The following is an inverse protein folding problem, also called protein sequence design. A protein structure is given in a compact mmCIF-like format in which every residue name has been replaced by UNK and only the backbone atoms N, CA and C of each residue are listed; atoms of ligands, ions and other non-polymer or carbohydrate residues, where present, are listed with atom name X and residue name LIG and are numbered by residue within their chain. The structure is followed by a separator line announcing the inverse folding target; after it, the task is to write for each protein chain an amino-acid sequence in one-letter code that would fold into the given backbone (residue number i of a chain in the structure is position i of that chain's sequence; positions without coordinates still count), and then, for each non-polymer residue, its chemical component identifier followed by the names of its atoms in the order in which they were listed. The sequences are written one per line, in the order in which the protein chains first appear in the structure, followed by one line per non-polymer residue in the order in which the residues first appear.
data_IF_237856243518
#
_entry.id   IF_237856243518
#
_cell.length_a   1.000
_cell.length_b   1.000
_cell.length_c   1.000
_cell.angle_alpha   90.00
_cell.angle_beta   90.00
_cell.angle_gamma   90.00
#
_symmetry.space_group_name_H-M   'P 1'
#
loop_
_entity.id
_entity.type
_entity.pdbx_description
1 polymer ?
#
# COMPACT_ATOMS: atom_id res chain seq x y z
N UNK A 1 -22.24 3.24 39.07
CA UNK A 1 -20.58 3.63 39.68
C UNK A 1 -20.48 2.22 40.48
N UNK A 2 -19.69 1.72 39.91
CA UNK A 2 -18.63 0.12 40.48
C UNK A 2 -19.60 -0.70 40.17
N UNK A 3 -19.40 -1.75 38.98
CA UNK A 3 -18.02 -2.61 38.94
C UNK A 3 -17.75 -2.59 37.10
N UNK A 4 -16.88 -1.77 36.49
CA UNK A 4 -15.99 -2.15 35.21
C UNK A 4 -14.53 -2.43 35.98
N UNK A 5 -14.58 -3.27 37.01
CA UNK A 5 -12.82 -3.55 37.59
C UNK A 5 -12.60 -4.79 36.86
N UNK A 6 -11.22 -5.22 36.23
CA UNK A 6 -10.80 -5.93 35.74
C UNK A 6 -11.81 -6.68 34.15
N UNK A 7 -12.17 -6.11 33.18
CA UNK A 7 -11.55 -6.80 31.95
C UNK A 7 -10.64 -6.24 31.26
N UNK A 8 -9.98 -7.65 31.16
CA UNK A 8 -8.48 -8.06 31.17
C UNK A 8 -8.42 -6.98 29.38
N UNK A 9 -8.11 -5.88 29.58
CA UNK A 9 -8.05 -4.63 28.15
C UNK A 9 -6.83 -5.51 27.78
N UNK A 10 -7.01 -5.83 26.56
CA UNK A 10 -5.83 -6.18 25.44
C UNK A 10 -5.83 -5.41 25.13
N UNK A 11 -4.57 -4.52 24.24
CA UNK A 11 -4.02 -3.19 23.65
C UNK A 11 -4.53 -3.68 22.67
N UNK A 12 -5.11 -2.64 21.63
CA UNK A 12 -5.48 -1.98 20.55
C UNK A 12 -4.02 -2.45 19.51
N UNK A 13 -2.93 -2.33 19.86
CA UNK A 13 -2.16 -2.55 18.76
C UNK A 13 -1.66 -4.30 18.99
N UNK A 14 -2.28 -4.76 20.36
CA UNK A 14 -1.76 -6.57 20.05
C UNK A 14 -2.71 -7.22 18.89
N UNK A 15 -4.09 -6.64 19.43
CA UNK A 15 -5.34 -7.12 17.90
C UNK A 15 -4.67 -6.29 16.67
N UNK A 16 -4.50 -5.18 16.27
CA UNK A 16 -4.26 -4.62 15.25
C UNK A 16 -2.78 -5.48 14.36
N UNK A 17 -1.38 -5.78 15.35
CA UNK A 17 -0.77 -6.95 14.78
C UNK A 17 -0.86 -8.30 14.64
N UNK A 18 -2.05 -8.91 14.62
CA UNK A 18 -2.59 -10.29 14.75
C UNK A 18 -3.98 -10.13 13.26
N UNK A 19 -3.93 -8.92 12.74
CA UNK A 19 -4.67 -8.32 11.33
C UNK A 19 -3.72 -8.52 10.02
N UNK A 20 -4.21 -9.44 8.95
CA UNK A 20 -3.08 -9.52 8.37
C UNK A 20 -4.30 -9.70 6.87
N UNK A 21 -3.79 -9.38 5.46
CA UNK A 21 -4.26 -9.45 4.35
C UNK A 21 -4.05 -10.79 3.94
N UNK A 22 -5.17 -11.21 3.42
CA UNK A 22 -5.50 -12.59 2.23
C UNK A 22 -6.33 -12.15 1.57
N UNK A 23 -6.06 -12.80 0.20
CA UNK A 23 -6.99 -12.29 -0.99
C UNK A 23 -7.54 -11.24 -0.94
N UNK A 24 -7.13 -10.17 -0.52
CA UNK A 24 -7.37 -8.46 -0.60
C UNK A 24 -8.77 -8.62 1.09
N UNK A 25 -8.52 -9.02 1.44
CA UNK A 25 -9.45 -9.35 3.24
C UNK A 25 -8.28 -9.18 3.76
N UNK A 26 -9.05 -8.29 4.94
CA UNK A 26 -8.84 -8.17 6.38
C UNK A 26 -9.16 -9.62 7.41
N UNK A 27 -8.23 -10.37 7.42
CA UNK A 27 -8.44 -11.54 8.41
C UNK A 27 -7.76 -12.07 9.96
N UNK A 28 -8.12 -12.84 10.52
CA UNK A 28 -7.41 -13.19 11.67
C UNK A 28 -7.31 -14.70 11.50
N UNK A 29 -5.75 -15.61 12.22
CA UNK A 29 -5.81 -16.74 12.44
C UNK A 29 -6.47 -17.14 13.10
N UNK A 30 -6.77 -18.63 13.44
CA UNK A 30 -7.65 -19.47 14.35
C UNK A 30 -6.99 -19.34 15.49
N UNK A 31 -5.84 -19.56 15.47
CA UNK A 31 -4.65 -19.27 16.14
C UNK A 31 -4.72 -18.06 17.59
N UNK A 32 -4.82 -16.97 16.53
CA UNK A 32 -4.55 -16.10 17.32
C UNK A 32 -5.68 -15.32 17.79
N UNK A 33 -7.32 -15.64 17.15
CA UNK A 33 -8.72 -15.45 17.75
C UNK A 33 -8.56 -16.34 19.07
N UNK A 34 -8.23 -17.80 19.08
CA UNK A 34 -8.55 -18.65 19.65
C UNK A 34 -7.43 -17.72 20.95
N UNK A 35 -6.31 -17.08 21.29
CA UNK A 35 -5.35 -16.88 22.02
C UNK A 35 -6.42 -15.61 22.65
N UNK A 36 -7.02 -14.86 22.09
CA UNK A 36 -7.37 -13.65 22.22
C UNK A 36 -8.82 -13.81 23.05
N UNK A 37 -9.53 -14.92 22.51
CA UNK A 37 -10.55 -15.30 23.35
C UNK A 37 -10.20 -15.98 24.61
N UNK A 38 -8.93 -16.55 25.06
CA UNK A 38 -8.41 -17.26 25.84
C UNK A 38 -9.11 -18.83 26.50
N UNK A 39 -9.16 -19.32 24.57
CA UNK A 39 -9.58 -21.19 24.39
C UNK A 39 -8.44 -21.71 23.93
N UNK A 40 -8.62 -22.82 23.24
CA UNK A 40 -7.89 -23.30 22.73
C UNK A 40 -8.35 -23.33 20.90
N UNK A 41 -6.92 -23.55 20.20
CA UNK A 41 -7.57 -23.33 18.62
C UNK A 41 -8.70 -24.56 18.39
N UNK A 42 -8.39 -25.83 19.27
CA UNK A 42 -9.16 -26.51 18.53
C UNK A 42 -10.16 -26.93 18.96
N UNK A 43 -10.40 -25.96 20.19
CA UNK A 43 -11.93 -26.08 20.59
C UNK A 43 -12.70 -24.88 19.86
N UNK A 44 -12.23 -23.76 19.33
CA UNK A 44 -12.58 -22.50 18.64
C UNK A 44 -13.02 -23.12 17.23
N UNK A 45 -12.09 -24.46 16.81
CA UNK A 45 -12.37 -24.93 15.33
C UNK A 45 -13.82 -25.82 15.68
N UNK A 46 -13.87 -26.52 17.14
CA UNK A 46 -14.83 -27.57 17.27
C UNK A 46 -16.35 -26.86 17.31
N UNK A 47 -16.43 -25.28 17.76
CA UNK A 47 -17.39 -24.76 17.82
C UNK A 47 -17.69 -24.18 16.82
N UNK A 48 -17.08 -24.20 15.69
CA UNK A 48 -17.22 -23.18 14.15
C UNK A 48 -17.48 -25.08 13.47
N UNK A 49 -17.30 -26.27 13.78
CA UNK A 49 -17.88 -26.77 12.81
C UNK A 49 -19.09 -27.61 13.28
N UNK A 50 -19.05 -27.14 14.61
CA UNK A 50 -21.00 -27.36 15.39
C UNK A 50 -21.59 -25.98 14.63
N UNK A 51 -21.55 -25.49 14.17
CA UNK A 51 -22.07 -24.11 13.68
C UNK A 51 -21.94 -23.77 12.43
N UNK A 52 -21.45 -24.97 11.42
CA UNK A 52 -20.83 -24.14 10.01
C UNK A 52 -21.84 -23.14 9.35
N UNK A 53 -23.20 -23.70 9.24
CA UNK A 53 -24.46 -22.65 8.98
C UNK A 53 -24.71 -21.11 8.98
N UNK A 54 -23.61 -21.11 10.31
CA UNK A 54 -23.40 -19.70 10.56
C UNK A 54 -21.88 -19.05 9.72
N UNK A 55 -21.41 -19.97 9.39
CA UNK A 55 -19.94 -19.63 8.75
C UNK A 55 -19.72 -19.43 7.29
N UNK A 56 -20.47 -18.47 6.51
CA UNK A 56 -20.17 -18.91 5.03
C UNK A 56 -18.91 -18.36 4.72
N UNK A 57 -18.77 -18.29 3.34
CA UNK A 57 -16.72 -18.28 2.84
C UNK A 57 -16.47 -17.30 2.95
N UNK A 58 -17.64 -15.86 3.07
CA UNK A 58 -17.00 -14.67 3.54
C UNK A 58 -17.14 -14.30 4.52
N UNK A 59 -17.00 -15.07 5.92
CA UNK A 59 -17.26 -14.88 7.17
C UNK A 59 -15.36 -16.08 7.41
N UNK A 60 -15.32 -16.47 6.73
CA UNK A 60 -14.26 -17.71 7.20
C UNK A 60 -13.79 -19.01 5.95
N UNK A 61 -12.33 -18.79 5.85
CA UNK A 61 -11.62 -20.17 4.97
C UNK A 61 -11.02 -20.60 5.60
N UNK A 62 -10.43 -21.53 4.54
CA UNK A 62 -9.15 -22.39 4.93
C UNK A 62 -7.71 -21.67 4.17
N UNK A 63 -6.50 -21.93 4.50
CA UNK A 63 -5.58 -21.49 4.02
C UNK A 63 -5.12 -22.45 3.04
N UNK A 64 -4.80 -22.20 2.15
CA UNK A 64 -3.62 -23.01 1.26
C UNK A 64 -2.16 -23.14 1.42
N UNK A 65 -2.09 -24.47 1.62
CA UNK A 65 -0.05 -24.63 1.95
C UNK A 65 0.66 -23.39 1.56
N UNK A 66 0.75 -22.87 0.48
CA UNK A 66 1.30 -21.94 0.09
C UNK A 66 1.14 -20.38 0.38
N UNK A 67 -0.53 -20.52 1.12
CA UNK A 67 -0.50 -18.98 1.85
C UNK A 67 -0.35 -18.88 3.36
N UNK A 68 -0.34 -20.00 3.87
CA UNK A 68 0.25 -20.67 5.20
C UNK A 68 1.73 -20.54 5.15
N UNK A 69 2.68 -21.20 4.44
CA UNK A 69 3.81 -20.89 4.09
C UNK A 69 4.36 -19.21 3.79
N UNK A 70 3.91 -18.36 3.04
CA UNK A 70 4.17 -17.09 3.22
C UNK A 70 3.67 -16.45 4.78
N UNK A 71 2.50 -16.77 5.03
CA UNK A 71 2.16 -15.62 6.01
C UNK A 71 3.13 -16.40 7.48
N UNK A 72 4.33 -17.55 7.72
CA UNK A 72 4.82 -18.28 8.36
C UNK A 72 6.19 -17.46 8.35
N UNK A 73 6.53 -17.02 6.59
CA UNK A 73 7.87 -16.33 6.47
C UNK A 73 7.55 -14.82 6.72
N UNK A 74 6.55 -14.84 7.16
CA UNK A 74 6.24 -12.82 6.92
C UNK A 74 5.59 -12.58 8.17
N UNK A 75 5.47 -13.42 9.09
CA UNK A 75 4.86 -12.82 10.40
C UNK A 75 5.23 -13.68 11.66
N UNK A 76 6.26 -13.52 12.13
CA UNK A 76 6.82 -13.93 13.40
C UNK A 76 6.16 -14.87 14.46
N UNK A 77 5.16 -14.14 15.07
CA UNK A 77 4.63 -14.80 15.51
C UNK A 77 3.91 -15.83 15.28
N UNK A 78 3.13 -16.39 13.82
CA UNK A 78 2.49 -17.34 13.33
C UNK A 78 4.10 -18.73 13.35
N UNK A 79 4.98 -18.17 13.40
CA UNK A 79 6.26 -19.20 13.29
C UNK A 79 5.34 -21.04 13.92
N UNK A 80 4.98 -20.84 14.82
CA UNK A 80 4.70 -22.13 15.31
C UNK A 80 3.65 -22.93 14.38
N UNK A 81 3.43 -22.44 13.63
CA UNK A 81 2.32 -23.07 13.13
C UNK A 81 3.49 -24.06 11.60
N UNK A 82 4.24 -23.26 11.37
CA UNK A 82 5.35 -23.65 10.42
C UNK A 82 5.28 -25.06 10.39
N UNK A 83 5.41 -26.00 11.59
CA UNK A 83 5.45 -27.54 11.49
C UNK A 83 3.80 -28.24 11.42
N UNK A 84 3.01 -27.50 11.85
CA UNK A 84 1.62 -28.22 12.00
C UNK A 84 1.56 -29.18 10.95
N UNK A 85 0.88 -30.23 10.51
CA UNK A 85 0.41 -30.72 9.38
C UNK A 85 -1.23 -29.69 9.14
N UNK A 86 -1.90 -29.57 10.23
CA UNK A 86 -3.00 -28.79 9.52
C UNK A 86 -3.12 -27.53 9.26
N UNK A 87 -3.57 -26.83 7.76
CA UNK A 87 -3.80 -25.79 6.98
C UNK A 87 -4.75 -24.90 8.05
N UNK A 88 -4.33 -23.90 9.05
CA UNK A 88 -5.23 -23.09 9.39
C UNK A 88 -6.70 -22.46 9.30
N UNK A 89 -7.62 -22.49 9.55
CA UNK A 89 -9.28 -21.53 9.58
C UNK A 89 -8.37 -19.68 9.39
N UNK A 90 -8.75 -18.87 8.73
CA UNK A 90 -8.95 -17.67 8.49
C UNK A 90 -10.08 -17.21 9.15
N UNK A 91 -10.43 -15.89 9.63
CA UNK A 91 -11.63 -15.13 9.92
C UNK A 91 -11.78 -13.40 9.83
N UNK A 92 -12.47 -13.03 9.00
CA UNK A 92 -13.04 -12.26 8.59
C UNK A 92 -13.76 -11.49 10.03
N UNK A 93 -13.80 -9.88 9.88
CA UNK A 93 -14.72 -9.05 11.27
C UNK A 93 -15.59 -9.69 11.36
N UNK A 94 -16.67 -9.95 10.44
CA UNK A 94 -17.91 -10.69 10.15
C UNK A 94 -18.04 -12.76 10.89
N UNK A 95 -16.59 -13.03 10.62
CA UNK A 95 -16.35 -14.50 11.15
C UNK A 95 -15.65 -14.05 12.77
N UNK A 96 -15.34 -12.93 13.45
CA UNK A 96 -14.68 -13.03 14.34
C UNK A 96 -16.11 -12.44 15.00
N UNK A 97 -17.16 -11.81 14.55
CA UNK A 97 -18.42 -11.45 15.56
C UNK A 97 -19.39 -12.64 15.40
N UNK A 98 -19.25 -13.89 14.60
CA UNK A 98 -20.04 -15.05 14.85
C UNK A 98 -19.18 -16.25 16.03
N UNK A 99 -17.74 -15.90 15.89
CA UNK A 99 -16.59 -16.80 17.04
C UNK A 99 -17.49 -16.27 18.38
N UNK A 100 -17.26 -14.93 18.60
CA UNK A 100 -17.87 -14.45 19.79
C UNK A 100 -19.20 -14.70 19.68
N UNK A 101 -20.51 -14.92 18.94
CA UNK A 101 -21.52 -15.47 19.43
C UNK A 101 -21.66 -17.13 19.65
N UNK A 102 -20.91 -17.73 19.24
CA UNK A 102 -20.53 -18.92 19.46
C UNK A 102 -20.02 -19.61 20.70
N UNK A 103 -19.14 -18.67 21.11
CA UNK A 103 -18.23 -19.11 22.03
C UNK A 103 -19.33 -18.36 23.26
N UNK A 104 -19.74 -17.72 23.84
CA UNK A 104 -20.63 -16.71 24.27
C UNK A 104 -20.12 -17.00 26.25
N UNK A 105 -18.51 -16.21 25.35
CA UNK A 105 -17.95 -15.90 27.18
C UNK A 105 -17.89 -14.54 27.20
N UNK A 106 -17.67 -13.99 28.31
CA UNK A 106 -17.94 -12.36 28.56
C UNK A 106 -16.31 -12.04 27.93
N UNK A 107 -15.23 -12.74 27.92
CA UNK A 107 -13.86 -12.35 27.76
C UNK A 107 -14.00 -12.65 25.83
N UNK A 108 -15.01 -13.18 25.46
CA UNK A 108 -15.24 -13.27 23.94
C UNK A 108 -16.47 -12.10 23.53
N UNK A 109 -16.97 -11.54 23.87
CA UNK A 109 -17.86 -11.13 24.12
C UNK A 109 -17.47 -9.18 23.63
N UNK A 110 -15.99 -9.10 25.08
CA UNK A 110 -15.53 -8.01 25.39
C UNK A 110 -14.25 -7.81 24.00
N UNK A 111 -13.57 -8.73 23.91
CA UNK A 111 -12.56 -8.98 22.86
C UNK A 111 -13.22 -8.70 21.23
N UNK A 112 -14.10 -9.37 21.18
CA UNK A 112 -15.01 -9.10 19.48
C UNK A 112 -15.35 -7.31 19.76
N UNK A 113 -16.01 -6.90 20.65
CA UNK A 113 -16.50 -4.98 20.34
C UNK A 113 -14.64 -4.67 20.29
N UNK A 114 -13.75 -4.98 20.73
CA UNK A 114 -12.35 -4.59 19.82
C UNK A 114 -12.14 -4.68 19.06
N UNK A 115 -11.94 -6.29 18.34
CA UNK A 115 -11.62 -6.44 17.00
C UNK A 115 -12.77 -6.24 15.87
N UNK A 116 -13.62 -5.55 16.01
CA UNK A 116 -14.34 -4.91 15.63
C UNK A 116 -14.37 -3.58 15.62
N UNK A 117 -14.06 -2.42 16.31
CA UNK A 117 -13.47 -1.29 16.43
C UNK A 117 -12.39 -0.85 15.65
N UNK A 118 -11.85 -2.43 15.57
CA UNK A 118 -9.90 -2.47 15.02
C UNK A 118 -10.45 -2.45 14.06
N UNK A 119 -10.98 -3.45 13.29
CA UNK A 119 -11.05 -3.51 11.79
C UNK A 119 -11.94 -2.27 11.01
N UNK A 120 -12.77 -1.61 11.90
CA UNK A 120 -13.63 -0.16 11.56
C UNK A 120 -12.45 0.98 11.17
N UNK A 121 -11.68 0.67 12.35
CA UNK A 121 -10.65 2.12 11.84
C UNK A 121 -9.91 1.71 11.23
N UNK A 122 -9.30 0.54 10.57
CA UNK A 122 -8.51 0.14 9.58
C UNK A 122 -9.09 -0.26 8.19
N UNK A 123 -10.09 0.06 7.65
CA UNK A 123 -11.79 0.15 6.64
C UNK A 123 -11.62 1.67 6.59
N UNK A 124 -11.66 3.08 7.33
CA UNK A 124 -11.99 4.17 7.68
C UNK A 124 -10.42 4.70 6.81
N UNK A 125 -9.43 4.36 7.63
CA UNK A 125 -7.89 4.57 7.39
C UNK A 125 -7.50 4.62 5.69
N UNK A 126 -8.36 3.10 5.30
CA UNK A 126 -7.83 2.34 4.09
C UNK A 126 -8.61 3.79 3.05
N UNK A 127 -10.01 4.16 3.23
CA UNK A 127 -10.80 4.70 2.60
C UNK A 127 -10.39 6.38 2.45
N UNK A 128 -9.79 6.50 3.50
CA UNK A 128 -9.14 7.89 3.60
C UNK A 128 -8.37 8.43 2.90
N UNK A 129 -7.28 7.24 2.18
CA UNK A 129 -6.10 7.17 1.71
C UNK A 129 -6.34 7.29 -0.34
N UNK A 130 -7.48 7.31 -0.33
CA UNK A 130 -7.61 7.56 -1.61
C UNK A 130 -7.77 8.60 -2.54
N UNK A 131 -7.91 9.32 -1.44
CA UNK A 131 -7.41 11.38 -2.00
C UNK A 131 -6.03 11.45 -2.22
N UNK A 132 -5.17 10.56 -1.27
CA UNK A 132 -3.76 11.24 -1.25
C UNK A 132 -3.43 10.27 -2.21
N UNK A 133 -3.63 8.79 -2.80
CA UNK A 133 -3.35 8.43 -4.41
C UNK A 133 -3.80 9.61 -5.30
N UNK A 134 -5.31 10.06 -5.32
CA UNK A 134 -5.38 10.92 -6.43
C UNK A 134 -4.47 12.57 -6.26
N UNK A 135 -3.86 12.43 -4.69
CA UNK A 135 -2.47 13.52 -4.98
C UNK A 135 -1.42 13.18 -5.46
N UNK A 136 -0.91 12.52 -5.27
CA UNK A 136 0.04 11.73 -5.66
C UNK A 136 0.25 11.55 -7.03
N UNK A 137 -0.94 11.19 -8.18
CA UNK A 137 -1.30 11.47 -9.36
C UNK A 137 -1.36 12.63 -9.91
N UNK A 138 -1.98 13.52 -9.42
CA UNK A 138 -1.78 14.62 -9.83
C UNK A 138 -0.66 15.82 -9.34
N UNK A 139 0.55 14.96 -8.37
CA UNK A 139 1.58 15.71 -8.41
C UNK A 139 2.77 14.91 -9.17
N UNK A 140 2.43 13.92 -10.01
CA UNK A 140 3.29 12.95 -11.15
C UNK A 140 2.56 13.48 -12.21
N UNK A 141 1.59 13.86 -12.82
CA UNK A 141 1.56 14.80 -13.78
C UNK A 141 1.98 15.93 -14.38
N UNK A 142 1.85 16.62 -12.72
CA UNK A 142 2.57 17.82 -13.01
C UNK A 142 4.17 17.89 -13.63
N UNK A 143 4.67 17.29 -12.83
CA UNK A 143 6.17 16.47 -12.99
C UNK A 143 6.48 16.36 -14.44
N UNK A 144 5.23 15.52 -14.69
CA UNK A 144 5.92 15.25 -16.52
C UNK A 144 5.89 16.76 -17.34
N UNK A 145 4.47 17.77 -17.02
CA UNK A 145 4.72 19.16 -17.58
C UNK A 145 5.54 19.65 -17.49
N UNK A 146 6.22 19.58 -16.48
CA UNK A 146 7.62 20.00 -16.16
C UNK A 146 8.76 19.30 -16.85
N UNK A 147 8.84 18.33 -17.00
CA UNK A 147 9.79 17.82 -18.10
C UNK A 147 9.63 18.19 -19.45
N UNK A 148 8.23 18.15 -19.95
CA UNK A 148 8.02 18.51 -21.08
C UNK A 148 8.26 20.35 -21.60
N UNK A 149 8.37 21.12 -20.42
CA UNK A 149 8.77 22.70 -20.33
C UNK A 149 10.36 22.80 -20.34
N UNK A 150 11.19 21.80 -19.57
CA UNK A 150 11.94 21.41 -19.64
C UNK A 150 12.96 21.95 -20.98
N UNK A 151 12.51 20.63 -21.68
CA UNK A 151 12.90 19.91 -23.07
C UNK A 151 12.62 21.44 -24.24
N UNK A 152 11.24 21.93 -23.94
CA UNK A 152 11.34 22.81 -24.66
C UNK A 152 12.20 24.43 -24.57
N UNK A 153 12.51 24.28 -23.25
CA UNK A 153 13.71 25.11 -22.69
C UNK A 153 15.24 25.26 -23.13
N UNK A 154 15.26 24.21 -23.48
CA UNK A 154 16.46 23.15 -24.24
C UNK A 154 16.79 23.60 -25.25
N UNK A 155 15.45 23.46 -25.67
CA UNK A 155 15.52 23.60 -27.57
C UNK A 155 15.36 25.17 -28.24
N UNK A 156 14.76 26.07 -27.28
CA UNK A 156 15.09 27.25 -27.48
C UNK A 156 16.50 27.81 -26.91
N UNK A 157 17.05 27.42 -25.83
CA UNK A 157 18.70 27.64 -25.85
C UNK A 157 19.32 27.24 -26.94
N UNK A 158 19.44 25.96 -27.68
CA UNK A 158 20.00 25.35 -28.32
C UNK A 158 19.80 26.39 -29.70
N UNK A 159 18.46 27.11 -30.23
CA UNK A 159 18.65 27.70 -31.31
C UNK A 159 19.23 28.72 -31.39
N UNK A 160 18.86 29.45 -30.10
CA UNK A 160 19.55 30.94 -29.56
C UNK A 160 20.71 31.02 -29.84
N UNK A 161 21.17 29.77 -29.26
CA UNK A 161 23.08 29.75 -29.19
C UNK A 161 23.41 29.36 -30.63
N UNK A 162 22.51 28.74 -31.37
CA UNK A 162 22.99 28.69 -32.70
C UNK A 162 22.63 30.02 -33.79
N UNK A 163 21.79 31.26 -33.49
CA UNK A 163 21.37 32.15 -33.48
C UNK A 163 22.67 32.93 -34.01
N UNK A 164 23.34 33.02 -32.19
CA UNK A 164 23.98 33.96 -31.87
C UNK A 164 25.45 33.29 -32.58
N UNK A 165 25.63 31.97 -32.86
CA UNK A 165 27.11 31.60 -33.91
C UNK A 165 26.98 32.11 -34.99
N UNK A 166 25.73 32.10 -35.55
CA UNK A 166 25.83 32.06 -37.18
C UNK A 166 26.18 34.28 -37.32
N UNK A 167 25.45 34.89 -36.17
CA UNK A 167 25.74 36.32 -35.92
C UNK A 167 27.26 36.86 -36.05
N UNK A 168 28.24 35.91 -35.24
CA UNK A 168 29.01 36.18 -34.82
C UNK A 168 30.20 35.58 -36.22
N UNK A 169 29.77 34.19 -36.96
CA UNK A 169 30.55 34.14 -37.68
C UNK A 169 30.33 35.10 -39.09
N UNK A 170 29.18 35.73 -39.35
CA UNK A 170 28.88 36.74 -40.28
C UNK A 170 29.20 37.84 -40.03
N UNK A 171 29.61 38.60 -38.62
CA UNK A 171 30.41 39.71 -38.72
C UNK A 171 31.84 39.35 -38.27
N UNK A 172 32.36 38.30 -38.59
CA UNK A 172 34.03 37.81 -39.11
C UNK A 172 33.67 37.21 -40.57
N UNK A 173 33.17 37.72 -41.24
CA UNK A 173 33.24 37.98 -42.98
C UNK A 173 34.30 38.61 -43.59
N UNK A 174 35.24 38.68 -44.21
CA UNK A 174 36.37 39.27 -44.70
C UNK A 174 35.36 40.10 -46.19
N UNK A 175 35.34 41.18 -45.92
CA UNK A 175 34.08 41.85 -46.86
C UNK A 175 34.93 42.07 -48.20
N UNK A 176 34.01 41.01 -49.26
CA UNK A 176 34.48 41.25 -50.54
C UNK A 176 33.56 42.29 -51.15
N UNK A 177 35.03 43.53 -51.83
CA UNK A 177 34.47 44.10 -52.70
C UNK A 177 35.28 44.23 -53.76
N UNK A 178 34.58 44.56 -55.03
CA UNK A 178 35.23 44.49 -56.55
C UNK A 178 36.22 46.02 -56.30
N UNK A 179 37.14 45.81 -56.17
CA UNK A 179 37.82 47.34 -56.87
C UNK A 179 37.73 47.04 -58.47
N UNK A 180 37.16 48.61 -58.63
CA UNK A 180 37.56 48.19 -60.57
C UNK A 180 39.17 48.82 -60.42
N UNK A 181 39.80 48.28 -61.76
CA UNK A 181 41.30 48.77 -62.19
C UNK A 181 41.20 49.71 -62.65
N UNK A 182 41.93 50.92 -62.37
CA UNK A 182 41.86 52.25 -62.32
C UNK A 182 43.39 51.95 -63.85
N UNK A 183 42.81 51.59 -64.99
CA UNK A 183 43.75 51.71 -66.12
C UNK A 183 44.30 53.58 -65.88
N UNK A 184 45.60 53.40 -66.10
CA UNK A 184 46.36 54.73 -66.43
C UNK A 184 48.05 54.17 -66.80
N UNK A 185 48.25 53.62 -68.06
CA UNK A 185 48.27 54.96 -69.66
C UNK A 185 49.93 55.68 -68.89
N UNK A 186 50.82 55.20 -69.47
CA UNK A 186 52.04 55.47 -70.53
C UNK A 186 52.80 56.72 -70.43
N UNK A 187 53.72 56.39 -70.39
CA UNK A 187 54.99 57.30 -70.89
C UNK A 187 55.98 58.90 -70.49
N UNK A 188 56.92 58.11 -70.61
CA UNK A 188 57.82 58.90 -70.12
C UNK A 188 59.16 58.55 -69.70
#
# INVERSE_FOLDING_TARGET
MQDIEKTNIIADEVILNKIIIIRNQSVMVDSDMAELYGVSTKRLNEAVKRNMKRFPVDFMFQLTQYEKEELVANCDHLRKMKFSPYLPFVFTEHGAVMLASVLNSERAIHVNIQIVRIFNKIREIMLSHKDLLLEIQKINSKLTDHEDKILLVFEYLKQFENAKTRELEQQQRPKIGFKPESKNKEKG
#
